data_IF_202107574504
#
_entry.id   IF_202107574504
#
_cell.length_a   1.000
_cell.length_b   1.000
_cell.length_c   1.000
_cell.angle_alpha   90.00
_cell.angle_beta   90.00
_cell.angle_gamma   90.00
#
_symmetry.space_group_name_H-M   'P 1'
#
loop_
_entity.id
_entity.type
_entity.pdbx_description
1 polymer ?
#
# COMPACT_ATOMS: atom_id res chain seq x y z
N UNK A 1 17.92 -23.15 4.15
CA UNK A 1 17.92 -21.96 4.79
C UNK A 1 18.84 -20.66 4.04
N UNK A 2 18.17 -19.41 3.35
CA UNK A 2 19.29 -18.57 3.15
C UNK A 2 20.06 -18.13 4.60
N UNK A 3 21.55 -17.10 4.01
CA UNK A 3 22.62 -16.50 4.97
C UNK A 3 21.59 -15.47 5.06
N UNK A 4 21.88 -14.92 6.26
CA UNK A 4 21.51 -13.55 6.26
C UNK A 4 22.22 -12.49 4.64
N UNK A 5 22.86 -12.17 4.29
CA UNK A 5 23.30 -11.17 3.66
C UNK A 5 22.51 -11.71 2.07
N UNK A 6 22.18 -13.29 1.90
CA UNK A 6 21.45 -13.37 0.62
C UNK A 6 19.89 -13.04 0.90
N UNK A 7 19.43 -12.99 2.18
CA UNK A 7 17.96 -12.79 2.49
C UNK A 7 18.18 -11.30 2.63
N UNK A 8 19.03 -10.11 3.02
CA UNK A 8 18.96 -8.96 3.19
C UNK A 8 19.52 -8.23 1.68
N UNK A 9 20.43 -8.95 0.86
CA UNK A 9 20.59 -8.77 -0.75
C UNK A 9 18.98 -8.89 -1.70
N UNK A 10 18.35 -9.91 -1.22
CA UNK A 10 17.13 -10.54 -2.05
C UNK A 10 15.80 -9.00 -1.59
N UNK A 11 16.01 -8.92 -0.07
CA UNK A 11 15.30 -7.58 -0.07
C UNK A 11 15.52 -6.51 -0.20
N UNK A 12 16.81 -5.90 -0.72
CA UNK A 12 17.37 -5.34 -0.96
C UNK A 12 17.13 -4.69 -2.48
N UNK A 13 17.14 -6.11 -3.70
CA UNK A 13 16.62 -5.92 -4.93
C UNK A 13 15.54 -5.93 -4.94
N UNK A 14 14.26 -6.39 -3.79
CA UNK A 14 12.86 -6.43 -3.92
C UNK A 14 12.57 -5.03 -3.47
N UNK A 15 12.92 -4.67 -2.42
CA UNK A 15 12.32 -3.09 -2.22
C UNK A 15 13.15 -2.01 -3.58
N UNK A 16 14.13 -2.15 -4.05
CA UNK A 16 14.22 -1.47 -5.38
C UNK A 16 13.46 -1.65 -6.59
N UNK A 17 12.49 -2.61 -6.38
CA UNK A 17 11.89 -3.46 -7.65
C UNK A 17 10.32 -2.73 -7.29
N UNK A 18 10.15 -3.07 -6.14
CA UNK A 18 8.94 -2.15 -5.67
C UNK A 18 8.90 -0.99 -5.65
N UNK A 19 10.06 -0.18 -5.90
CA UNK A 19 9.93 1.61 -5.49
C UNK A 19 10.17 1.61 -7.22
N UNK A 20 10.36 1.24 -8.08
CA UNK A 20 10.12 1.20 -9.46
C UNK A 20 8.87 0.84 -9.80
N UNK A 21 8.13 -0.03 -9.11
CA UNK A 21 6.89 -0.35 -9.63
C UNK A 21 5.73 0.20 -9.13
N UNK A 22 5.83 0.97 -7.95
CA UNK A 22 5.18 2.24 -7.11
C UNK A 22 5.25 3.65 -8.26
N UNK A 23 6.48 3.76 -8.29
CA UNK A 23 6.40 5.28 -9.69
C UNK A 23 5.71 4.85 -10.60
N UNK A 24 5.77 3.75 -11.83
CA UNK A 24 5.10 3.47 -12.89
C UNK A 24 3.50 3.02 -12.23
N UNK A 25 3.11 2.77 -11.69
CA UNK A 25 1.55 2.40 -10.86
C UNK A 25 1.08 3.79 -10.30
N UNK A 26 1.86 4.53 -9.90
CA UNK A 26 1.37 6.44 -10.18
C UNK A 26 1.08 7.15 -10.96
N UNK A 27 1.66 6.59 -12.42
CA UNK A 27 1.63 6.93 -13.41
C UNK A 27 0.14 6.65 -14.28
N UNK A 28 -0.03 5.53 -13.98
CA UNK A 28 -1.27 4.69 -14.14
C UNK A 28 -2.58 4.86 -13.18
N UNK A 29 -2.73 5.52 -12.32
CA UNK A 29 -3.44 5.74 -11.63
C UNK A 29 -3.96 7.51 -11.56
N UNK A 30 -2.78 8.25 -12.44
CA UNK A 30 -2.97 9.64 -12.18
C UNK A 30 -4.13 10.16 -13.21
N UNK A 31 -4.56 9.37 -14.07
CA UNK A 31 -5.99 10.00 -14.70
C UNK A 31 -6.78 10.23 -14.32
N UNK A 32 -6.76 9.05 -13.31
CA UNK A 32 -8.77 8.83 -12.53
C UNK A 32 -9.09 9.89 -12.22
N UNK A 33 -10.17 10.46 -11.83
CA UNK A 33 -11.22 11.36 -11.05
C UNK A 33 -11.01 11.38 -9.82
N UNK A 34 -10.48 12.27 -8.87
CA UNK A 34 -10.68 12.67 -7.64
C UNK A 34 -9.86 11.99 -7.05
N UNK A 35 -9.02 12.99 -6.22
CA UNK A 35 -7.64 12.50 -5.06
C UNK A 35 -7.78 11.68 -4.43
N UNK A 36 -9.46 11.77 -3.59
CA UNK A 36 -9.46 10.41 -2.57
C UNK A 36 -9.21 9.10 -3.12
N UNK A 37 -9.63 8.54 -4.55
CA UNK A 37 -9.38 7.63 -4.77
C UNK A 37 -8.21 6.62 -5.27
N UNK A 38 -7.34 8.26 -6.11
CA UNK A 38 -6.39 7.82 -6.42
C UNK A 38 -5.19 8.12 -5.26
N UNK A 39 -5.46 8.58 -4.18
CA UNK A 39 -4.80 7.77 -3.42
C UNK A 39 -4.22 7.05 -2.28
N UNK A 40 -5.79 6.48 -2.37
CA UNK A 40 -6.38 4.85 -1.64
C UNK A 40 -5.65 3.89 -2.59
N UNK A 41 -5.87 3.59 -3.61
CA UNK A 41 -5.35 2.73 -4.81
C UNK A 41 -3.73 3.12 -4.97
N UNK A 42 -3.42 4.33 -4.73
CA UNK A 42 -1.91 4.38 -4.71
C UNK A 42 -1.21 3.92 -3.17
N UNK A 43 -1.93 4.27 -2.04
CA UNK A 43 -1.61 3.63 -0.70
C UNK A 43 -2.11 2.20 -0.89
N UNK A 44 -2.82 1.11 -1.16
CA UNK A 44 -3.39 0.05 -0.79
C UNK A 44 -1.55 -0.49 -1.95
N UNK A 45 -1.98 -0.28 -3.15
CA UNK A 45 -0.21 -1.21 -3.95
C UNK A 45 0.41 -0.83 -3.10
N UNK A 46 1.38 0.17 -2.40
CA UNK A 46 2.44 0.65 -2.10
C UNK A 46 2.56 -0.58 -0.50
N UNK A 47 1.01 -0.48 0.41
CA UNK A 47 1.07 -1.82 1.33
C UNK A 47 1.33 -3.41 0.71
N UNK A 48 0.47 -3.37 -0.11
CA UNK A 48 0.46 -4.77 -0.82
C UNK A 48 2.07 -4.87 -1.17
N UNK A 49 2.59 -4.11 -1.88
CA UNK A 49 4.20 -4.35 -2.20
C UNK A 49 4.99 -4.72 -0.53
N UNK A 50 4.76 -3.41 0.02
CA UNK A 50 5.81 -3.40 0.99
C UNK A 50 5.62 -3.90 2.61
N UNK A 51 4.44 -4.53 2.56
CA UNK A 51 3.93 -4.98 3.94
C UNK A 51 4.71 -6.53 4.15
N UNK A 52 5.48 -6.92 5.48
CA UNK A 52 5.99 -7.56 6.07
C UNK A 52 5.00 -8.51 6.78
N UNK A 53 4.66 -10.20 5.41
CA UNK A 53 4.01 -10.74 6.18
C UNK A 53 4.83 -12.40 6.73
N UNK A 54 4.29 -13.18 7.80
CA UNK A 54 5.04 -14.06 7.44
C UNK A 54 5.11 -15.18 6.53
N UNK A 55 6.32 -15.58 6.17
CA UNK A 55 6.47 -15.97 4.92
C UNK A 55 6.56 -17.87 5.90
N UNK A 56 7.05 -18.08 6.93
CA UNK A 56 6.48 -19.67 7.33
C UNK A 56 6.47 -19.68 9.12
N UNK A 57 5.25 -18.86 9.62
CA UNK A 57 5.43 -18.88 10.96
C UNK A 57 6.60 -19.87 11.78
N UNK A 58 6.38 -20.82 11.42
CA UNK A 58 7.87 -21.23 12.34
C UNK A 58 8.94 -21.02 12.25
N UNK A 59 9.54 -20.56 10.97
CA UNK A 59 10.93 -19.98 11.13
C UNK A 59 11.49 -18.28 11.23
N UNK A 60 9.86 -17.74 11.42
CA UNK A 60 10.54 -16.30 12.39
C UNK A 60 10.76 -15.40 10.34
N UNK A 61 10.72 -16.29 9.45
CA UNK A 61 10.70 -15.01 7.84
C UNK A 61 9.87 -14.26 7.76
N UNK A 62 10.28 -13.12 7.70
CA UNK A 62 9.09 -12.54 6.53
C UNK A 62 9.50 -12.35 5.43
N UNK A 63 8.54 -12.15 4.35
CA UNK A 63 8.25 -11.76 3.15
C UNK A 63 7.58 -10.46 2.85
N UNK A 64 7.52 -10.11 1.43
CA UNK A 64 6.49 -9.17 1.28
C UNK A 64 5.42 -10.00 1.17
N UNK A 65 3.93 -8.95 1.39
CA UNK A 65 2.99 -9.43 1.12
C UNK A 65 2.33 -9.70 -0.51
N UNK A 66 2.63 -9.13 -1.31
CA UNK A 66 2.91 -9.36 -2.54
C UNK A 66 3.62 -10.90 -3.17
N UNK A 67 4.57 -11.07 -2.35
CA UNK A 67 5.17 -12.09 -2.83
C UNK A 67 4.78 -13.21 -2.20
N UNK A 68 4.60 -13.39 -0.95
CA UNK A 68 3.34 -14.17 -0.35
C UNK A 68 2.16 -14.83 -1.14
N UNK A 69 1.36 -13.35 -1.62
CA UNK A 69 0.55 -13.65 -2.07
C UNK A 69 0.61 -14.27 -3.81
N UNK A 70 1.32 -13.64 -4.17
CA UNK A 70 1.65 -14.81 -5.49
C UNK A 70 2.09 -16.32 -5.30
N UNK A 71 3.10 -16.52 -4.73
CA UNK A 71 3.23 -17.97 -4.43
C UNK A 71 2.02 -18.44 -3.93
N UNK A 72 1.40 -18.00 -3.15
CA UNK A 72 0.19 -18.37 -2.54
C UNK A 72 -0.75 -18.92 -3.25
N UNK A 73 -1.10 -18.37 -4.74
CA UNK A 73 -2.40 -18.86 -5.64
C UNK A 73 -2.04 -19.79 -6.31
N UNK A 74 0.01 -19.89 -6.57
CA UNK A 74 0.16 -21.29 -7.47
C UNK A 74 0.52 -22.37 -6.84
N UNK A 75 1.00 -22.49 -5.51
CA UNK A 75 1.15 -23.31 -4.37
C UNK A 75 -0.20 -23.65 -3.44
N UNK A 76 -1.17 -24.81 -3.59
CA UNK A 76 -2.41 -24.74 -3.46
C UNK A 76 -2.25 -26.21 -2.13
N UNK A 77 -1.24 -26.25 -2.17
CA UNK A 77 -0.60 -26.99 -0.77
C UNK A 77 -0.33 -26.18 0.84
N UNK A 78 0.03 -25.13 0.58
CA UNK A 78 0.59 -24.06 1.35
C UNK A 78 -0.88 -22.98 1.74
N UNK A 79 -1.57 -23.62 3.02
CA UNK A 79 -2.33 -22.84 3.87
C UNK A 79 -1.91 -21.52 4.20
N UNK A 80 -1.45 -20.72 3.55
CA UNK A 80 -0.43 -19.72 4.40
C UNK A 80 -1.63 -18.36 3.98
N UNK A 81 -1.67 -17.66 5.34
CA UNK A 81 -2.53 -16.39 5.15
C UNK A 81 -2.59 -15.69 4.11
N UNK A 82 -2.76 -15.44 2.71
CA UNK A 82 -2.57 -14.59 1.88
C UNK A 82 -2.22 -12.96 2.25
N UNK A 83 -2.59 -12.48 3.69
CA UNK A 83 -1.84 -11.35 4.72
C UNK A 83 -2.29 -11.47 5.69
N UNK A 84 -0.78 -10.86 6.57
CA UNK A 84 -0.89 -11.17 8.02
C UNK A 84 -1.92 -9.42 8.78
N UNK A 85 -1.67 -9.31 9.66
CA UNK A 85 -1.45 -8.08 10.78
C UNK A 85 -0.87 -7.00 10.25
N UNK A 86 0.16 -7.50 10.12
CA UNK A 86 1.17 -5.65 8.97
C UNK A 86 0.20 -5.25 8.04
N UNK A 87 -0.46 -6.50 7.30
CA UNK A 87 -0.87 -5.89 5.89
C UNK A 87 -2.34 -4.75 5.92
N UNK A 88 -2.93 -5.41 7.62
CA UNK A 88 -4.37 -4.78 7.96
C UNK A 88 -4.13 -3.32 8.36
N UNK A 89 -3.09 -3.55 9.19
CA UNK A 89 -2.24 -2.14 10.00
C UNK A 89 -2.16 -1.24 8.40
N UNK A 90 -1.48 -1.61 7.60
CA UNK A 90 -1.02 -0.62 6.75
C UNK A 90 -2.73 -0.34 6.23
N UNK A 91 -3.23 -1.36 5.57
CA UNK A 91 -4.01 -1.14 5.01
C UNK A 91 -5.37 -0.32 6.03
N UNK A 92 -5.71 -0.28 6.35
CA UNK A 92 -6.26 0.74 7.84
C UNK A 92 -5.48 2.22 7.91
N UNK A 93 -4.19 2.05 7.42
CA UNK A 93 -3.37 3.60 8.11
C UNK A 93 -3.72 4.27 6.56
N UNK A 94 -3.63 3.74 5.65
CA UNK A 94 -3.89 4.40 4.33
C UNK A 94 -5.46 4.82 4.07
N UNK A 95 -7.21 3.52 4.63
CA UNK A 95 -7.66 4.22 4.80
C UNK A 95 -7.96 5.75 5.73
N UNK A 96 -7.33 5.74 7.31
CA UNK A 96 -7.44 6.83 8.17
C UNK A 96 -6.81 7.97 7.14
N UNK A 97 -5.52 7.79 6.48
CA UNK A 97 -4.88 9.14 5.53
C UNK A 97 -6.26 9.38 4.35
N UNK A 98 -6.71 8.62 3.87
CA UNK A 98 -7.55 9.06 2.62
C UNK A 98 -8.66 9.84 3.13
N UNK A 99 -9.42 9.46 4.35
CA UNK A 99 -9.97 10.19 5.04
C UNK A 99 -9.86 11.32 5.19
N UNK A 100 -8.92 11.19 6.12
CA UNK A 100 -8.40 13.35 6.78
C UNK A 100 -8.02 13.88 5.15
N UNK A 101 -7.70 12.99 4.16
CA UNK A 101 -7.43 14.02 2.71
C UNK A 101 -8.82 14.44 2.18
N UNK A 102 -9.74 13.62 2.51
CA UNK A 102 -11.20 14.13 2.23
C UNK A 102 -12.07 14.70 3.28
N UNK A 103 -11.41 14.76 4.46
CA UNK A 103 -12.35 16.09 5.59
C UNK A 103 -11.77 16.99 5.34
N UNK A 104 -10.53 17.34 4.80
CA UNK A 104 -9.36 19.09 4.71
C UNK A 104 -9.87 19.56 3.40
N UNK A 105 -10.36 18.37 2.14
CA UNK A 105 -10.49 18.81 1.06
C UNK A 105 -12.18 19.25 1.61
N UNK A 106 -13.09 18.96 1.91
CA UNK A 106 -14.37 19.13 1.84
C UNK A 106 -14.57 20.62 2.90
N UNK A 107 -13.33 20.79 4.10
CA UNK A 107 -13.78 22.06 4.65
C UNK A 107 -13.37 23.03 4.18
N UNK A 108 -12.29 22.84 2.99
CA UNK A 108 -11.21 23.78 2.59
C UNK A 108 -12.52 24.61 1.72
N UNK A 109 -13.59 23.43 0.63
CA UNK A 109 -14.50 23.30 -0.34
C UNK A 109 -15.83 24.52 0.38
N UNK A 110 -15.74 24.13 1.88
CA UNK A 110 -17.03 24.73 2.69
C UNK A 110 -16.56 26.09 2.92
N UNK A 111 -15.27 26.44 2.97
CA UNK A 111 -15.22 28.47 3.38
C UNK A 111 -14.97 28.97 2.33
N UNK A 112 -14.41 28.42 1.15
CA UNK A 112 -14.40 29.32 -0.32
C UNK A 112 -15.24 29.77 -0.84
N UNK A 113 -16.75 29.29 -0.73
CA UNK A 113 -18.53 29.33 -1.44
C UNK A 113 -18.42 30.88 -0.38
N UNK A 114 -18.38 30.78 1.15
CA UNK A 114 -18.45 32.12 1.50
C UNK A 114 -17.62 33.70 1.06
N UNK A 115 -16.48 33.34 0.72
CA UNK A 115 -16.01 34.77 0.26
C UNK A 115 -17.02 35.19 -1.12
N UNK A 116 -16.95 34.81 -1.68
CA UNK A 116 -17.93 35.14 -2.91
C UNK A 116 -19.27 35.86 -2.71
N UNK A 117 -19.85 35.47 -2.02
CA UNK A 117 -20.90 36.24 -1.87
C UNK A 117 -20.89 37.47 -0.72
N UNK A 118 -20.14 37.86 -0.43
CA UNK A 118 -19.59 39.14 0.22
C UNK A 118 -19.41 40.06 -0.49
N UNK A 119 -19.39 40.30 -1.58
CA UNK A 119 -19.38 41.43 -2.69
C UNK A 119 -20.36 41.89 -3.51
N UNK A 120 -21.13 43.13 -3.05
CA UNK A 120 -22.67 43.79 -3.68
C UNK A 120 -23.66 43.33 -2.72
#
# INVERSE_FOLDING_TARGET
MLSLNEYETLWGVYCAASLFAIFAFWGLVNPLPGRPLRNLLRGLFAVFLLAPVDAAPASGDWAPAALVTFFGLFSPERVLPLVGPSFFFGAALVLILVLADFLILQSTKKVAPNLRGARY
#
